data_IF_351499546974
#
_entry.id   IF_351499546974
#
_cell.length_a   1.000
_cell.length_b   1.000
_cell.length_c   1.000
_cell.angle_alpha   90.00
_cell.angle_beta   90.00
_cell.angle_gamma   90.00
#
_symmetry.space_group_name_H-M   'P 1'
#
loop_
_entity.id
_entity.type
_entity.pdbx_description
1 polymer ?
#
# COMPACT_ATOMS: atom_id res chain seq x y z
N UNK A 1 3.90 -28.65 -35.40
CA UNK A 1 2.48 -29.28 -34.37
C UNK A 1 2.75 -28.25 -33.27
N UNK A 2 3.82 -28.35 -32.46
CA UNK A 2 4.05 -27.81 -31.57
C UNK A 2 4.23 -26.52 -30.80
N UNK A 3 4.39 -25.54 -31.92
CA UNK A 3 3.53 -24.17 -32.05
C UNK A 3 2.38 -23.89 -32.28
N UNK A 4 1.84 -24.45 -33.12
CA UNK A 4 0.61 -24.20 -33.11
C UNK A 4 -0.48 -24.65 -32.32
N UNK A 5 -0.15 -25.52 -31.52
CA UNK A 5 -0.50 -25.96 -30.22
C UNK A 5 -0.64 -24.83 -28.95
N UNK A 6 0.62 -24.37 -29.04
CA UNK A 6 0.87 -23.50 -27.96
C UNK A 6 0.70 -22.22 -28.21
N UNK A 7 0.10 -21.59 -29.66
CA UNK A 7 -0.55 -20.86 -30.26
C UNK A 7 -2.27 -20.92 -29.55
N UNK A 8 -2.42 -22.01 -30.26
CA UNK A 8 -4.30 -22.32 -29.60
C UNK A 8 -4.10 -21.93 -28.11
N UNK A 9 -3.58 -22.74 -27.19
CA UNK A 9 -3.56 -22.64 -25.58
C UNK A 9 -3.49 -21.13 -25.42
N UNK A 10 -2.53 -20.38 -25.98
CA UNK A 10 -2.53 -18.85 -25.49
C UNK A 10 -3.89 -18.29 -25.98
N UNK A 11 -4.42 -18.39 -27.23
CA UNK A 11 -5.60 -18.02 -27.60
C UNK A 11 -6.66 -17.53 -26.52
N UNK A 12 -6.98 -19.34 -25.95
CA UNK A 12 -8.04 -19.81 -25.52
C UNK A 12 -7.73 -18.71 -23.83
N UNK A 13 -6.03 -19.05 -23.24
CA UNK A 13 -6.50 -18.58 -22.06
C UNK A 13 -6.27 -16.71 -22.35
N UNK A 14 -6.39 -16.20 -23.16
CA UNK A 14 -7.02 -14.90 -23.30
C UNK A 14 -8.25 -14.51 -23.51
N UNK A 15 -8.60 -15.37 -24.69
CA UNK A 15 -10.55 -15.13 -24.75
C UNK A 15 -11.30 -15.50 -23.39
N UNK A 16 -10.44 -16.22 -22.40
CA UNK A 16 -11.09 -16.26 -21.29
C UNK A 16 -10.71 -15.61 -20.00
N UNK A 17 -9.34 -15.32 -20.33
CA UNK A 17 -9.51 -13.78 -19.54
C UNK A 17 -11.23 -12.39 -18.81
N UNK A 18 -11.48 -13.15 -17.84
CA UNK A 18 -12.70 -11.86 -17.78
C UNK A 18 -12.13 -10.96 -17.22
N UNK A 19 -12.92 -9.73 -17.37
CA UNK A 19 -12.12 -8.45 -17.57
C UNK A 19 -12.16 -8.52 -15.71
N UNK A 20 -10.87 -8.04 -15.02
CA UNK A 20 -10.58 -7.93 -14.07
C UNK A 20 -10.81 -6.63 -13.96
N UNK A 21 -12.30 -6.41 -13.42
CA UNK A 21 -12.86 -5.14 -12.85
C UNK A 21 -11.31 -4.75 -11.40
N UNK A 22 -10.86 -3.44 -11.90
CA UNK A 22 -9.49 -3.87 -11.06
C UNK A 22 -10.18 -3.42 -9.17
N UNK A 23 -9.67 -4.68 -8.87
CA UNK A 23 -9.76 -4.89 -7.51
C UNK A 23 -9.56 -3.54 -6.39
N UNK A 24 -9.14 -2.71 -6.93
CA UNK A 24 -8.68 -1.51 -6.13
C UNK A 24 -10.04 -0.94 -6.44
N UNK A 25 -11.01 -0.11 -7.04
CA UNK A 25 -12.51 0.25 -7.29
C UNK A 25 -13.12 -0.33 -6.22
N UNK A 26 -13.41 -1.43 -6.49
CA UNK A 26 -14.41 -2.25 -5.42
C UNK A 26 -14.18 -2.10 -3.67
N UNK A 27 -12.72 -2.10 -3.57
CA UNK A 27 -12.33 -2.24 -2.14
C UNK A 27 -13.04 -0.90 -1.72
N UNK A 28 -12.08 0.25 -2.55
CA UNK A 28 -12.24 1.55 -2.03
C UNK A 28 -13.78 1.94 -1.73
N UNK A 29 -14.76 1.63 -2.81
CA UNK A 29 -16.30 2.00 -2.60
C UNK A 29 -16.75 1.29 -1.19
N UNK A 30 -16.29 -0.05 -1.16
CA UNK A 30 -16.95 -0.33 0.37
C UNK A 30 -16.31 0.30 0.98
N UNK A 31 -15.05 0.43 1.16
CA UNK A 31 -14.58 1.19 2.21
C UNK A 31 -15.37 2.53 2.58
N UNK A 32 -15.48 3.46 1.25
CA UNK A 32 -15.99 5.15 1.13
C UNK A 32 -17.61 4.51 1.69
N UNK A 33 -18.01 3.73 0.98
CA UNK A 33 -19.78 2.84 1.70
C UNK A 33 -19.79 2.55 3.32
N UNK A 34 -18.77 2.24 3.71
CA UNK A 34 -18.86 1.78 5.17
C UNK A 34 -18.53 2.81 5.96
N UNK A 35 -17.95 3.86 5.62
CA UNK A 35 -17.78 4.84 6.06
C UNK A 35 -18.63 5.93 6.32
N UNK A 36 -19.90 5.83 5.81
CA UNK A 36 -21.04 6.80 5.21
C UNK A 36 -21.87 6.26 6.30
N UNK A 37 -22.03 4.71 6.37
CA UNK A 37 -22.65 4.38 7.58
C UNK A 37 -22.02 4.24 9.04
N UNK A 38 -21.23 5.03 9.38
CA UNK A 38 -20.05 4.96 10.48
C UNK A 38 -19.70 3.49 10.95
N UNK A 39 -19.06 3.22 9.71
CA UNK A 39 -18.29 1.65 9.69
C UNK A 39 -16.91 1.78 9.03
N UNK A 40 -16.20 0.64 8.50
CA UNK A 40 -14.63 0.75 8.94
C UNK A 40 -13.95 2.16 8.04
N UNK A 41 -14.33 2.41 6.92
CA UNK A 41 -14.48 4.04 6.14
C UNK A 41 -14.41 5.27 7.15
N UNK A 42 -14.98 5.37 7.84
CA UNK A 42 -15.47 6.62 9.12
C UNK A 42 -13.46 6.70 9.49
N UNK A 43 -12.99 6.05 10.19
CA UNK A 43 -11.72 5.63 10.61
C UNK A 43 -10.08 5.60 9.53
N UNK A 44 -10.34 5.41 8.55
CA UNK A 44 -9.52 4.92 7.15
C UNK A 44 -8.61 6.22 7.08
N UNK A 45 -9.13 7.79 7.27
CA UNK A 45 -8.48 8.70 7.11
C UNK A 45 -7.33 9.06 7.97
N UNK A 46 -7.93 8.75 9.19
CA UNK A 46 -7.48 8.70 10.27
C UNK A 46 -6.15 7.42 10.74
N UNK A 47 -6.42 6.46 10.30
CA UNK A 47 -5.50 5.37 9.75
C UNK A 47 -4.24 5.63 9.36
N UNK A 48 -4.54 6.64 8.02
CA UNK A 48 -3.53 6.64 7.17
C UNK A 48 -2.35 7.73 7.62
N UNK A 49 -3.63 8.60 8.14
CA UNK A 49 -2.35 9.73 9.22
C UNK A 49 -1.35 8.94 10.38
N UNK A 50 -2.04 8.20 10.83
CA UNK A 50 -1.32 7.41 11.84
C UNK A 50 0.00 6.63 11.16
N UNK A 51 -0.43 5.54 10.61
CA UNK A 51 0.79 5.15 9.53
C UNK A 51 1.96 5.73 8.79
N UNK A 52 1.37 7.22 8.51
CA UNK A 52 2.31 8.33 7.80
C UNK A 52 3.13 8.71 8.83
N UNK A 53 2.33 9.10 10.09
CA UNK A 53 3.44 9.72 11.42
C UNK A 53 4.40 9.04 12.04
N UNK A 54 4.27 7.65 11.70
CA UNK A 54 5.22 6.88 12.56
C UNK A 54 6.84 7.05 11.64
N UNK A 55 6.88 7.23 10.59
CA UNK A 55 8.05 6.81 9.87
C UNK A 55 9.15 8.62 10.05
N UNK A 56 7.84 9.41 10.44
CA UNK A 56 8.49 10.87 10.10
C UNK A 56 9.56 10.52 12.21
N UNK A 57 8.15 10.37 12.83
CA UNK A 57 8.62 10.18 14.72
C UNK A 57 9.82 9.24 14.42
N UNK A 58 9.95 7.83 14.07
CA UNK A 58 11.20 7.07 13.97
C UNK A 58 12.49 7.99 13.36
N UNK A 59 12.79 8.50 12.16
CA UNK A 59 13.10 9.46 11.72
C UNK A 59 13.82 10.30 12.44
N UNK A 60 12.77 11.52 13.80
CA UNK A 60 13.44 12.29 14.50
C UNK A 60 14.07 11.55 15.47
N UNK A 61 13.46 10.81 16.30
CA UNK A 61 14.47 10.61 17.03
C UNK A 61 15.56 9.50 17.02
N UNK A 62 16.03 8.88 15.40
CA UNK A 62 17.38 8.65 14.98
C UNK A 62 18.34 10.08 14.90
N UNK A 63 17.60 10.80 14.09
CA UNK A 63 18.16 12.36 14.05
C UNK A 63 19.18 12.42 15.46
N UNK A 64 17.94 12.68 16.67
CA UNK A 64 18.24 12.97 17.89
C UNK A 64 19.16 12.32 18.01
N UNK A 65 18.87 11.10 18.33
CA UNK A 65 20.30 10.13 19.12
C UNK A 65 21.61 10.38 18.68
N UNK A 66 21.93 10.79 16.75
CA UNK A 66 23.01 10.73 15.96
C UNK A 66 23.48 11.97 16.48
N UNK A 67 22.90 13.17 16.90
CA UNK A 67 23.48 14.50 16.90
C UNK A 67 23.66 14.36 18.53
N UNK A 68 23.04 13.92 18.99
CA UNK A 68 23.43 13.56 20.92
C UNK A 68 25.10 13.20 20.96
N UNK A 69 25.51 12.05 20.10
CA UNK A 69 26.25 11.26 19.89
C UNK A 69 27.14 11.89 19.46
N UNK A 70 27.13 12.89 18.44
CA UNK A 70 28.60 13.42 17.58
C UNK A 70 28.68 14.96 18.20
N UNK A 71 27.58 15.23 19.12
CA UNK A 71 28.07 16.10 20.05
C UNK A 71 28.63 15.98 21.40
N UNK A 72 28.69 14.87 21.80
CA UNK A 72 29.45 14.75 23.08
C UNK A 72 30.85 13.87 22.49
N UNK A 73 30.97 13.32 21.17
CA UNK A 73 32.24 12.96 20.62
C UNK A 73 33.08 14.31 20.52
N UNK A 74 32.54 15.49 20.12
CA UNK A 74 33.06 17.03 19.82
C UNK A 74 33.94 18.06 20.72
N UNK A 75 33.14 17.07 22.08
CA UNK A 75 33.59 17.93 23.04
C UNK A 75 34.76 16.96 24.44
N UNK A 76 35.58 16.02 23.95
CA UNK A 76 36.60 15.19 24.27
C UNK A 76 37.48 15.45 23.51
#
# INVERSE_FOLDING_TARGET
>A
MKIAFALIVTFVLIAWASPAEAQCVMCKAVAEDSAKDGGLGAGLNKGILYLMAVPYILLSALFFVIYRKWKADSTS
#
